data_IF_264664796077
#
_entry.id   IF_264664796077
#
_cell.length_a   1.000
_cell.length_b   1.000
_cell.length_c   1.000
_cell.angle_alpha   90.00
_cell.angle_beta   90.00
_cell.angle_gamma   90.00
#
_symmetry.space_group_name_H-M   'P 1'
#
loop_
_entity.id
_entity.type
_entity.pdbx_description
1 polymer ?
#
# COMPACT_ATOMS: atom_id res chain seq x y z
N UNK A 1 2.16 -3.45 17.73
CA UNK A 1 3.38 -2.41 18.71
C UNK A 1 3.20 -0.95 18.50
N UNK A 2 3.19 -0.02 19.21
CA UNK A 2 2.72 1.08 19.48
C UNK A 2 4.01 2.64 18.38
N UNK A 3 3.22 3.19 17.84
CA UNK A 3 4.06 4.17 17.32
C UNK A 3 4.70 4.72 17.91
N UNK A 4 6.25 5.87 17.41
CA UNK A 4 6.70 6.74 18.31
C UNK A 4 5.48 7.89 18.88
N UNK A 5 6.08 8.14 20.14
CA UNK A 5 5.45 9.67 20.85
C UNK A 5 5.19 10.59 20.10
N UNK A 6 6.51 10.98 19.17
CA UNK A 6 6.11 12.17 18.25
C UNK A 6 5.22 12.15 17.17
N UNK A 7 4.97 10.98 17.00
CA UNK A 7 3.49 10.85 16.01
C UNK A 7 2.38 11.43 16.70
N UNK A 8 2.19 11.30 17.80
CA UNK A 8 0.81 12.05 18.74
C UNK A 8 0.57 13.56 17.85
N UNK A 9 1.76 14.37 18.10
CA UNK A 9 1.38 15.64 17.96
C UNK A 9 0.87 16.20 15.61
N UNK A 10 1.41 15.07 15.48
CA UNK A 10 1.60 15.19 13.47
C UNK A 10 0.05 14.71 13.56
N UNK A 11 -0.12 13.92 14.17
CA UNK A 11 -1.74 13.14 13.83
C UNK A 11 -2.49 14.06 14.01
N UNK A 12 -2.58 14.40 15.15
CA UNK A 12 -3.41 15.36 15.74
C UNK A 12 -3.85 17.08 15.23
N UNK A 13 -1.94 17.43 14.45
CA UNK A 13 -2.60 18.47 13.68
C UNK A 13 -3.55 17.91 12.17
N UNK A 14 -2.93 16.92 11.88
CA UNK A 14 -3.53 16.36 10.80
C UNK A 14 -4.88 16.25 10.29
N UNK A 15 -5.45 15.56 11.84
CA UNK A 15 -6.67 15.75 12.00
C UNK A 15 -7.77 17.00 12.67
N UNK A 16 -6.88 18.19 12.27
CA UNK A 16 -7.32 19.00 12.61
C UNK A 16 -8.42 19.59 14.46
N UNK A 17 -7.47 18.69 14.47
CA UNK A 17 -7.78 18.97 16.14
C UNK A 17 -7.20 19.50 17.72
N UNK A 18 -7.62 20.41 18.63
CA UNK A 18 -6.31 20.78 19.04
C UNK A 18 -6.66 20.05 20.31
N UNK A 19 -5.33 20.37 21.46
CA UNK A 19 -4.64 19.47 22.37
C UNK A 19 -6.16 19.51 23.23
N UNK A 20 -7.10 20.48 23.58
CA UNK A 20 -7.92 20.43 24.54
C UNK A 20 -9.24 19.00 24.21
N UNK A 21 -9.27 18.54 22.54
CA UNK A 21 -10.05 17.47 22.41
C UNK A 21 -9.47 16.52 22.52
N UNK A 22 -8.39 16.81 21.96
CA UNK A 22 -7.62 15.09 22.40
C UNK A 22 -7.81 14.64 23.74
N UNK A 23 -7.30 15.90 24.65
CA UNK A 23 -7.51 15.26 25.71
C UNK A 23 -8.67 15.05 26.66
N UNK A 24 -9.79 15.56 26.25
CA UNK A 24 -11.30 15.29 26.29
C UNK A 24 -11.37 13.92 26.44
N UNK A 25 -11.48 13.76 24.59
CA UNK A 25 -11.33 12.11 24.29
C UNK A 25 -10.52 11.06 25.29
N UNK A 26 -9.49 11.25 25.46
CA UNK A 26 -8.50 10.07 25.86
C UNK A 26 -8.01 10.18 27.49
N UNK A 27 -9.69 11.02 27.74
CA UNK A 27 -9.44 11.25 29.70
C UNK A 27 -8.35 11.30 30.77
N UNK A 28 -7.58 12.51 29.66
CA UNK A 28 -5.97 13.23 30.19
C UNK A 28 -6.26 14.87 30.32
N UNK A 29 -5.51 15.29 31.02
CA UNK A 29 -5.14 16.95 31.45
C UNK A 29 -4.62 17.11 30.32
N UNK A 30 -5.39 18.52 29.54
CA UNK A 30 -4.67 19.32 28.60
C UNK A 30 -2.94 19.35 28.82
N UNK A 31 -2.63 19.64 29.95
CA UNK A 31 -1.22 19.38 30.21
C UNK A 31 -0.29 18.76 29.81
N UNK A 32 -0.77 17.54 30.62
CA UNK A 32 -0.19 16.29 29.97
C UNK A 32 0.13 15.78 28.83
N UNK A 33 -1.02 16.49 27.51
CA UNK A 33 -0.74 16.06 26.43
C UNK A 33 0.29 16.84 26.36
N UNK A 34 0.09 18.25 26.33
CA UNK A 34 1.52 19.24 25.95
C UNK A 34 3.11 18.93 26.47
N UNK A 35 3.05 18.26 27.43
CA UNK A 35 3.79 17.56 28.04
C UNK A 35 4.57 16.54 27.07
N UNK A 36 3.41 16.09 26.67
CA UNK A 36 3.85 14.69 25.81
C UNK A 36 4.58 14.88 24.48
N UNK A 37 3.42 16.71 24.13
CA UNK A 37 3.52 16.63 22.39
C UNK A 37 5.37 17.61 22.67
N UNK A 38 5.70 18.39 23.44
CA UNK A 38 6.88 18.69 23.60
C UNK A 38 8.16 17.60 24.21
N UNK A 39 7.43 16.59 24.47
CA UNK A 39 8.57 15.39 25.07
C UNK A 39 9.63 15.91 25.91
N UNK A 40 8.74 16.67 27.08
CA UNK A 40 8.96 16.76 28.36
C UNK A 40 8.65 15.76 29.44
N UNK A 41 7.35 15.16 29.17
CA UNK A 41 6.98 13.78 29.77
C UNK A 41 6.87 12.51 28.83
N UNK A 42 7.25 11.31 29.44
CA UNK A 42 6.87 10.32 28.94
C UNK A 42 4.87 9.74 29.62
N UNK A 43 4.09 9.47 28.65
CA UNK A 43 2.79 8.77 29.28
C UNK A 43 3.45 7.18 29.38
N UNK A 44 2.34 6.95 30.74
CA UNK A 44 2.44 5.21 31.29
C UNK A 44 2.03 4.49 29.35
N UNK A 45 2.16 3.21 29.10
CA UNK A 45 1.99 2.89 28.24
C UNK A 45 0.94 2.48 27.90
N UNK A 46 -0.69 2.43 29.00
CA UNK A 46 -2.20 2.38 28.69
C UNK A 46 -2.28 3.95 28.20
N UNK A 47 -1.88 4.92 28.46
CA UNK A 47 -2.30 6.26 28.34
C UNK A 47 -1.87 6.30 26.49
N UNK A 48 -0.26 6.40 26.45
CA UNK A 48 -0.23 6.17 25.20
C UNK A 48 -1.18 5.47 24.20
N UNK A 49 -1.66 4.56 24.87
CA UNK A 49 -2.43 3.28 23.72
C UNK A 49 -3.63 4.18 23.66
N UNK A 50 -4.25 4.74 24.29
CA UNK A 50 -5.68 5.43 24.82
C UNK A 50 -5.48 6.82 24.21
N UNK A 51 -4.75 7.29 23.61
CA UNK A 51 -3.94 8.68 22.69
C UNK A 51 -3.95 7.77 21.22
N UNK A 52 -3.66 6.73 21.24
CA UNK A 52 -3.20 6.40 19.53
C UNK A 52 -4.81 5.67 19.11
N UNK A 53 -5.79 4.82 20.10
CA UNK A 53 -6.80 4.43 19.89
C UNK A 53 -8.12 5.33 19.28
N UNK A 54 -7.74 6.83 20.01
CA UNK A 54 -8.62 7.52 19.45
C UNK A 54 -7.96 8.45 18.40
N UNK A 55 -6.26 8.55 18.20
CA UNK A 55 -6.24 9.53 17.38
C UNK A 55 -6.94 8.42 15.86
N UNK A 56 -6.40 6.95 15.72
CA UNK A 56 -6.90 6.22 14.71
C UNK A 56 -8.23 5.92 14.57
N UNK A 57 -9.35 6.21 15.83
CA UNK A 57 -10.33 6.18 15.14
C UNK A 57 -11.15 7.33 14.57
N UNK A 58 -10.40 8.52 14.86
CA UNK A 58 -10.51 9.66 14.40
C UNK A 58 -10.02 9.46 12.70
N UNK A 59 -8.88 9.30 12.78
CA UNK A 59 -8.63 8.87 11.24
C UNK A 59 -9.01 7.96 10.46
N UNK A 60 -9.47 7.03 11.09
CA UNK A 60 -10.05 6.13 9.94
C UNK A 60 -11.60 6.68 9.65
N UNK A 61 -12.16 7.46 10.42
CA UNK A 61 -12.78 8.29 9.46
C UNK A 61 -12.89 8.99 8.18
N UNK A 62 -11.72 9.25 8.46
CA UNK A 62 -11.42 10.33 7.40
C UNK A 62 -9.92 10.01 6.46
N UNK A 63 -9.81 8.43 6.38
CA UNK A 63 -8.53 7.91 6.27
C UNK A 63 -9.29 7.26 4.40
N UNK A 64 -8.25 8.05 3.67
CA UNK A 64 -7.96 7.23 1.70
C UNK A 64 -8.48 5.85 1.89
N UNK A 65 -9.24 5.00 1.51
CA UNK A 65 -8.61 3.58 1.67
C UNK A 65 -7.98 3.39 0.41
N UNK A 66 -7.49 2.53 0.34
CA UNK A 66 -6.56 1.96 -1.28
C UNK A 66 -7.49 1.45 -1.98
N UNK A 67 -8.65 1.38 -2.06
CA UNK A 67 -9.56 1.31 -2.67
C UNK A 67 -10.30 2.65 -3.69
N UNK A 68 -9.71 3.79 -3.04
CA UNK A 68 -9.88 5.06 -3.74
C UNK A 68 -8.76 5.49 -4.54
N UNK A 69 -7.55 5.11 -4.41
CA UNK A 69 -6.59 5.42 -5.30
C UNK A 69 -6.66 4.19 -6.27
N UNK A 70 -6.83 3.27 -5.85
CA UNK A 70 -6.69 2.09 -7.44
C UNK A 70 -7.43 2.34 -8.23
N UNK A 71 -6.57 1.99 -9.44
CA UNK A 71 -7.15 1.88 -10.67
C UNK A 71 -8.14 1.47 -11.01
N UNK A 72 -9.68 1.64 -11.49
CA UNK A 72 -10.30 1.16 -11.73
C UNK A 72 -10.67 -0.15 -13.30
N UNK A 73 -10.23 0.46 -14.07
CA UNK A 73 -9.85 0.26 -15.52
C UNK A 73 -8.48 -0.48 -15.51
N UNK A 74 -8.47 -2.15 -14.98
CA UNK A 74 -7.19 -2.87 -15.02
C UNK A 74 -7.04 -3.24 -16.66
N UNK A 75 -5.67 -3.15 -16.59
CA UNK A 75 -5.01 -3.94 -18.03
C UNK A 75 -4.57 -5.08 -17.45
N UNK A 76 -5.12 -6.49 -17.75
CA UNK A 76 -4.68 -7.38 -17.36
C UNK A 76 -3.88 -8.56 -18.26
N UNK A 77 -3.73 -9.47 -18.39
CA UNK A 77 -3.24 -10.85 -19.19
C UNK A 77 -3.79 -12.21 -18.57
N UNK A 78 -4.12 -13.35 -19.32
CA UNK A 78 -4.18 -14.48 -18.58
C UNK A 78 -2.96 -15.46 -19.15
N UNK A 79 -2.83 -16.23 -18.15
CA UNK A 79 -1.68 -16.88 -17.54
C UNK A 79 -0.69 -17.93 -18.49
N UNK A 80 -2.09 -18.39 -19.62
CA UNK A 80 -1.98 -19.22 -21.39
C UNK A 80 -1.70 -17.92 -22.25
N UNK A 81 -2.19 -16.70 -22.41
CA UNK A 81 -1.35 -16.29 -23.04
C UNK A 81 -0.10 -15.75 -23.88
N UNK A 82 0.34 -15.74 -25.06
CA UNK A 82 1.40 -15.29 -25.35
C UNK A 82 1.96 -14.55 -25.21
N UNK A 83 3.76 -14.48 -24.42
CA UNK A 83 3.94 -13.35 -24.02
C UNK A 83 4.09 -12.10 -24.97
N UNK A 84 4.06 -12.28 -26.06
CA UNK A 84 4.53 -10.69 -27.39
C UNK A 84 3.22 -10.19 -27.26
N UNK A 85 2.23 -10.59 -26.63
CA UNK A 85 0.58 -9.81 -26.67
C UNK A 85 0.83 -9.33 -25.76
N UNK A 86 1.26 -9.46 -24.21
CA UNK A 86 1.43 -8.90 -23.20
C UNK A 86 2.36 -7.94 -23.26
N UNK A 87 3.74 -8.29 -24.32
CA UNK A 87 4.67 -7.00 -24.20
C UNK A 87 3.93 -5.94 -25.17
N UNK A 88 3.01 -6.22 -26.12
CA UNK A 88 2.50 -4.65 -27.05
C UNK A 88 1.28 -4.27 -26.43
N UNK A 89 0.47 -5.37 -25.25
CA UNK A 89 -0.23 -4.54 -24.35
C UNK A 89 0.21 -3.79 -23.35
N UNK A 90 1.22 -3.46 -22.64
CA UNK A 90 2.26 -2.75 -21.78
C UNK A 90 3.00 -1.99 -22.76
N UNK A 91 3.21 -2.17 -23.78
CA UNK A 91 3.88 -0.87 -24.96
C UNK A 91 2.75 0.16 -25.06
N UNK A 92 1.68 -0.20 -25.57
CA UNK A 92 0.59 0.47 -26.24
C UNK A 92 -0.13 1.24 -25.03
N UNK A 93 -0.25 0.62 -23.60
CA UNK A 93 -0.83 1.18 -22.59
C UNK A 93 0.53 2.26 -21.67
N UNK A 94 1.30 1.90 -22.14
CA UNK A 94 2.65 2.57 -21.08
C UNK A 94 2.84 2.06 -19.90
N UNK A 95 2.46 1.02 -19.59
CA UNK A 95 2.77 0.06 -18.20
C UNK A 95 3.64 -0.49 -18.03
N UNK A 96 4.49 -0.35 -16.97
CA UNK A 96 5.45 -1.11 -17.07
C UNK A 96 5.77 -2.79 -16.14
N UNK A 97 4.53 -2.76 -15.64
CA UNK A 97 3.61 -4.22 -14.88
C UNK A 97 2.51 -4.58 -15.26
N UNK A 98 1.95 -5.84 -15.11
CA UNK A 98 0.47 -6.01 -15.53
C UNK A 98 0.56 -7.05 -14.53
N UNK A 99 -1.16 -7.54 -14.19
CA UNK A 99 -1.74 -8.26 -13.32
C UNK A 99 -1.90 -9.72 -14.20
N UNK A 100 -0.90 -10.93 -13.76
CA UNK A 100 -1.78 -11.62 -14.77
C UNK A 100 -2.89 -12.79 -13.44
N UNK A 101 -3.83 -13.11 -14.49
CA UNK A 101 -4.73 -14.01 -14.14
C UNK A 101 -4.62 -15.41 -14.36
N UNK A 102 -5.72 -15.78 -13.46
CA UNK A 102 -5.86 -17.45 -14.16
C UNK A 102 -7.66 -17.76 -13.94
N UNK A 103 -8.19 -16.94 -14.82
CA UNK A 103 -9.69 -17.05 -14.71
C UNK A 103 -9.91 -15.70 -14.20
N UNK A 104 -10.47 -15.64 -12.68
CA UNK A 104 -10.66 -14.65 -11.69
C UNK A 104 -9.37 -14.44 -11.07
N UNK A 105 -8.73 -15.17 -10.66
CA UNK A 105 -7.65 -15.41 -9.49
C UNK A 105 -6.79 -14.60 -10.53
N UNK A 106 -6.04 -13.94 -9.34
CA UNK A 106 -4.59 -13.03 -9.79
C UNK A 106 -3.52 -14.01 -8.77
N UNK A 107 -2.93 -14.70 -10.41
CA UNK A 107 -2.01 -15.58 -10.14
C UNK A 107 -0.67 -15.25 -10.30
N UNK A 108 -0.47 -14.00 -10.34
CA UNK A 108 1.59 -13.70 -10.65
C UNK A 108 0.80 -11.99 -11.27
N UNK A 109 2.55 -11.50 -11.40
CA UNK A 109 2.88 -10.42 -12.39
C UNK A 109 3.54 -10.11 -13.30
N UNK A 110 3.84 -9.55 -14.46
CA UNK A 110 4.75 -9.67 -15.48
C UNK A 110 4.99 -8.24 -15.08
N UNK A 111 6.04 -8.25 -15.61
CA UNK A 111 7.09 -6.34 -14.91
C UNK A 111 8.49 -6.42 -16.12
N UNK A 112 8.55 -5.17 -16.81
CA UNK A 112 9.52 -4.87 -17.28
C UNK A 112 10.80 -5.62 -16.73
N UNK A 113 11.17 -5.78 -16.02
CA UNK A 113 12.42 -6.14 -15.36
C UNK A 113 12.17 -7.52 -15.27
N UNK A 114 11.49 -8.30 -15.09
CA UNK A 114 11.15 -9.65 -15.36
C UNK A 114 11.61 -9.99 -16.70
N UNK A 115 10.98 -9.26 -17.59
CA UNK A 115 10.81 -9.62 -19.06
C UNK A 115 12.59 -9.49 -19.93
N UNK A 116 13.21 -8.27 -19.01
CA UNK A 116 14.51 -8.08 -19.31
C UNK A 116 15.23 -9.00 -19.03
N UNK A 117 15.38 -9.87 -18.00
CA UNK A 117 15.62 -11.01 -17.64
C UNK A 117 15.98 -11.93 -18.50
N UNK A 118 14.15 -12.47 -18.64
CA UNK A 118 14.36 -13.46 -19.67
C UNK A 118 15.20 -13.23 -21.31
N UNK A 119 14.98 -11.59 -21.73
CA UNK A 119 15.71 -11.12 -23.05
C UNK A 119 16.75 -11.58 -23.35
N UNK A 120 17.77 -11.74 -21.96
CA UNK A 120 19.20 -11.98 -22.17
C UNK A 120 18.99 -12.90 -21.92
N UNK A 121 18.43 -14.19 -21.32
CA UNK A 121 18.76 -15.86 -21.66
C UNK A 121 18.20 -16.33 -22.42
N UNK A 122 17.09 -15.85 -23.16
CA UNK A 122 16.46 -16.24 -24.60
C UNK A 122 16.95 -15.66 -25.71
N UNK A 123 16.32 -16.28 -26.69
CA UNK A 123 16.61 -15.48 -28.41
C UNK A 123 15.39 -15.33 -28.77
N UNK A 124 15.27 -14.35 -29.58
CA UNK A 124 13.78 -13.77 -29.75
C UNK A 124 12.96 -14.43 -30.90
N UNK A 125 13.27 -15.84 -30.77
CA UNK A 125 12.28 -16.89 -31.71
C UNK A 125 11.73 -17.46 -30.51
N UNK A 126 12.52 -18.08 -29.42
CA UNK A 126 11.56 -18.26 -28.09
C UNK A 126 10.63 -17.63 -27.70
N UNK A 127 10.86 -16.31 -27.32
CA UNK A 127 10.04 -15.41 -26.49
C UNK A 127 8.55 -15.43 -27.73
N UNK A 128 8.90 -15.93 -28.76
CA UNK A 128 7.35 -15.78 -29.87
C UNK A 128 6.24 -16.30 -29.21
N UNK A 129 6.82 -18.15 -29.13
CA UNK A 129 6.00 -19.11 -28.44
C UNK A 129 5.34 -19.40 -27.17
N UNK A 130 6.22 -18.23 -26.40
CA UNK A 130 6.48 -18.08 -24.77
C UNK A 130 4.43 -17.93 -24.00
N UNK A 131 4.49 -18.45 -23.68
CA UNK A 131 3.58 -18.00 -22.27
C UNK A 131 3.92 -17.57 -21.10
N UNK A 132 2.56 -16.34 -20.79
CA UNK A 132 3.33 -15.47 -19.67
C UNK A 132 3.62 -15.99 -18.37
N UNK A 133 2.80 -17.60 -18.07
CA UNK A 133 2.93 -18.17 -16.97
C UNK A 133 4.35 -18.87 -16.87
N UNK A 134 5.40 -19.06 -18.29
CA UNK A 134 6.67 -18.82 -17.93
C UNK A 134 7.53 -17.99 -17.56
N UNK A 135 6.92 -16.82 -17.39
CA UNK A 135 8.06 -15.70 -17.21
C UNK A 135 7.28 -15.04 -15.80
N UNK A 136 6.13 -14.79 -15.51
CA UNK A 136 5.74 -14.05 -14.59
C UNK A 136 6.16 -14.65 -13.23
N UNK A 137 6.66 -13.62 -12.49
CA UNK A 137 6.42 -13.52 -11.00
C UNK A 137 5.02 -13.77 -9.97
N UNK A 138 5.56 -14.48 -8.77
CA UNK A 138 4.41 -14.85 -8.08
C UNK A 138 3.91 -13.30 -7.59
N UNK A 139 2.49 -13.22 -7.73
CA UNK A 139 1.80 -12.09 -7.03
C UNK A 139 2.21 -11.26 -5.50
N UNK A 140 1.91 -9.89 -5.74
CA UNK A 140 1.99 -9.03 -4.50
C UNK A 140 0.81 -9.64 -3.48
N UNK A 141 1.64 -9.17 -2.59
CA UNK A 141 0.26 -9.46 -1.47
C UNK A 141 -0.72 -8.16 -1.53
N UNK A 142 -2.15 -8.92 -1.47
CA UNK A 142 -3.17 -8.77 -2.21
C UNK A 142 -3.80 -7.87 -0.54
N UNK A 143 -4.72 -6.78 -0.20
CA UNK A 143 -5.17 -6.24 0.43
C UNK A 143 -6.81 -6.09 -0.10
N UNK A 144 -7.81 -5.94 1.15
CA UNK A 144 -8.91 -6.06 0.94
C UNK A 144 -10.01 -4.42 1.09
#
# INVERSE_FOLDING_TARGET
>A
MLPRLEYIRQARIRLGITQRKLAALTGVSTSMINQIESGRCKPSYETARKIFEILGSLEGRTSMKAGDICSRRLISVQRDEKLHKAIDLMRNNSISQIPVFDSSRVVGMLTEDGLAKVMVEKDEKDLKNMQVSQVMEPPPPLVD
#
